data_IF_401722740234
#
_entry.id   IF_401722740234
#
_cell.length_a   1.000
_cell.length_b   1.000
_cell.length_c   1.000
_cell.angle_alpha   90.00
_cell.angle_beta   90.00
_cell.angle_gamma   90.00
#
_symmetry.space_group_name_H-M   'P 1'
#
loop_
_entity.id
_entity.type
_entity.pdbx_description
1 polymer ?
#
# COMPACT_ATOMS: atom_id res chain seq x y z
N UNK A 1 -5.23 -10.04 4.08
CA UNK A 1 -6.63 -9.69 4.20
C UNK A 1 -7.44 -9.74 2.31
N UNK A 2 -7.17 -10.85 1.63
CA UNK A 2 -7.45 -10.77 0.45
C UNK A 2 -9.13 -10.33 0.14
N UNK A 3 -9.89 -11.17 0.90
CA UNK A 3 -11.46 -10.78 0.92
C UNK A 3 -11.97 -9.54 0.62
N UNK A 4 -10.93 -8.50 1.00
CA UNK A 4 -11.32 -7.06 1.26
C UNK A 4 -10.94 -6.19 -0.29
N UNK A 5 -9.96 -7.02 -0.56
CA UNK A 5 -9.68 -6.23 -1.87
C UNK A 5 -10.22 -7.08 -2.74
N UNK A 6 -10.59 -8.33 -2.76
CA UNK A 6 -11.60 -8.65 -4.09
C UNK A 6 -12.59 -7.82 -4.32
N UNK A 7 -13.48 -7.57 -3.25
CA UNK A 7 -14.73 -6.58 -2.97
C UNK A 7 -14.48 -5.17 -3.78
N UNK A 8 -13.18 -4.43 -3.11
CA UNK A 8 -12.86 -3.46 -3.51
C UNK A 8 -12.51 -3.39 -4.90
N UNK A 9 -12.08 -4.34 -5.47
CA UNK A 9 -11.57 -4.26 -6.78
C UNK A 9 -12.82 -4.37 -8.05
N UNK A 10 -13.08 -5.23 -7.78
CA UNK A 10 -14.96 -5.25 -8.42
C UNK A 10 -15.43 -4.15 -8.79
N UNK A 11 -15.73 -3.55 -7.22
CA UNK A 11 -16.16 -2.04 -7.08
C UNK A 11 -15.56 -0.91 -7.42
N UNK A 12 -14.16 -1.45 -8.05
CA UNK A 12 -13.10 -0.12 -8.55
C UNK A 12 -13.84 -0.06 -9.78
N UNK A 13 -13.43 -1.26 -10.28
CA UNK A 13 -13.63 -1.44 -12.07
C UNK A 13 -14.86 -1.29 -12.48
N UNK A 14 -16.20 -1.82 -11.59
CA UNK A 14 -17.25 -1.29 -12.09
C UNK A 14 -17.80 0.75 -11.92
N UNK A 15 -16.78 0.99 -11.41
CA UNK A 15 -16.79 2.71 -11.23
C UNK A 15 -16.14 3.61 -11.73
N UNK A 16 -14.91 2.81 -12.26
CA UNK A 16 -13.94 3.15 -13.17
C UNK A 16 -13.40 2.33 -14.28
N UNK A 17 -13.73 2.02 -15.17
CA UNK A 17 -13.69 0.44 -16.44
C UNK A 17 -12.64 0.27 -16.70
N UNK A 18 -12.00 1.70 -17.02
CA UNK A 18 -10.82 2.37 -17.82
C UNK A 18 -9.88 3.56 -17.60
N UNK A 19 -8.39 3.23 -17.50
CA UNK A 19 -7.44 4.44 -17.26
C UNK A 19 -7.94 5.88 -17.20
N UNK A 20 -9.28 6.33 -18.44
CA UNK A 20 -9.38 7.83 -18.56
C UNK A 20 -10.45 8.02 -17.61
N UNK A 21 -11.36 6.72 -17.86
CA UNK A 21 -12.34 6.84 -16.54
C UNK A 21 -12.00 7.30 -15.18
N UNK A 22 -10.61 6.55 -14.65
CA UNK A 22 -9.81 7.30 -13.07
C UNK A 22 -9.30 8.39 -13.30
N UNK A 23 -8.30 8.98 -14.70
CA UNK A 23 -8.10 9.58 -14.18
C UNK A 23 -8.80 11.34 -14.63
N UNK A 24 -10.18 11.23 -15.19
CA UNK A 24 -10.88 12.35 -15.31
C UNK A 24 -12.06 12.37 -14.13
N UNK A 25 -12.03 11.40 -13.08
CA UNK A 25 -12.56 11.35 -12.11
C UNK A 25 -12.26 12.84 -11.25
N UNK A 26 -13.14 13.36 -10.10
CA UNK A 26 -12.55 13.57 -9.12
C UNK A 26 -12.08 12.82 -8.12
N UNK A 27 -10.41 13.77 -7.84
CA UNK A 27 -9.66 13.23 -6.89
C UNK A 27 -10.51 12.86 -5.25
N UNK A 28 -11.22 13.44 -5.19
CA UNK A 28 -12.42 13.25 -3.77
C UNK A 28 -12.98 12.29 -4.16
N UNK A 29 -13.80 11.68 -4.91
CA UNK A 29 -14.10 10.46 -5.06
C UNK A 29 -13.57 9.48 -5.22
N UNK A 30 -12.04 9.36 -5.15
CA UNK A 30 -11.49 7.78 -5.68
C UNK A 30 -10.94 8.09 -4.31
N UNK A 31 -10.64 8.99 -3.15
CA UNK A 31 -9.64 9.00 -1.97
C UNK A 31 -11.01 8.57 -1.05
N UNK A 32 -12.57 9.04 -1.64
CA UNK A 32 -13.58 8.72 -0.75
C UNK A 32 -14.16 7.05 -1.01
N UNK A 33 -13.98 6.61 -2.29
CA UNK A 33 -13.97 4.79 -2.36
C UNK A 33 -12.76 3.96 -1.63
N UNK A 34 -11.80 4.80 -1.73
CA UNK A 34 -10.67 4.04 -0.81
C UNK A 34 -10.98 3.33 0.33
N UNK A 35 -11.40 4.82 1.07
CA UNK A 35 -11.97 5.32 2.44
C UNK A 35 -12.84 4.44 3.04
N UNK A 36 -13.71 4.17 2.20
CA UNK A 36 -14.81 3.59 2.57
C UNK A 36 -14.95 1.57 2.18
N UNK A 37 -13.76 1.46 1.28
CA UNK A 37 -13.62 -0.08 1.74
C UNK A 37 -12.19 -0.15 2.29
N UNK A 38 -12.01 0.76 3.65
CA UNK A 38 -11.23 0.30 4.30
C UNK A 38 -9.58 -0.06 4.08
N UNK A 39 -9.10 0.38 2.99
CA UNK A 39 -7.93 0.11 2.63
C UNK A 39 -6.75 0.51 2.92
N UNK A 40 -6.60 1.88 3.56
CA UNK A 40 -5.72 2.67 4.47
C UNK A 40 -4.89 3.35 3.75
N UNK A 41 -3.83 3.79 4.45
CA UNK A 41 -2.53 4.19 3.66
C UNK A 41 -3.51 5.67 2.31
N UNK A 42 -4.17 6.44 2.65
CA UNK A 42 -5.37 7.34 1.60
C UNK A 42 -4.33 7.63 0.54
N UNK A 43 -2.88 8.12 1.02
CA UNK A 43 -2.17 9.06 -0.06
C UNK A 43 -2.28 7.92 -1.47
N UNK A 44 -1.98 6.85 -1.09
CA UNK A 44 -2.03 5.19 -2.71
C UNK A 44 -3.42 5.69 -3.32
N UNK A 45 -4.43 6.36 -2.88
CA UNK A 45 -5.64 6.34 -3.82
C UNK A 45 -5.28 8.10 -4.80
N UNK A 46 -4.76 8.75 -3.81
CA UNK A 46 -3.96 10.34 -4.99
C UNK A 46 -3.34 9.70 -5.89
N UNK A 47 -1.75 8.84 -5.64
CA UNK A 47 -0.69 8.32 -6.40
C UNK A 47 -1.70 7.76 -7.26
N UNK A 48 -2.82 6.81 -7.31
CA UNK A 48 -3.27 5.94 -8.26
C UNK A 48 -4.23 6.45 -9.36
N UNK A 49 -4.75 8.13 -8.92
CA UNK A 49 -4.93 9.13 -9.84
C UNK A 49 -4.37 9.70 -10.44
N UNK A 50 -3.49 10.07 -9.72
CA UNK A 50 -2.35 11.07 -10.39
C UNK A 50 -1.35 10.24 -11.71
N UNK A 51 -1.18 8.63 -11.12
CA UNK A 51 -0.73 8.47 -12.08
C UNK A 51 -1.72 7.56 -13.25
N UNK A 52 -3.11 7.22 -12.99
CA UNK A 52 -4.21 7.26 -14.27
C UNK A 52 -3.92 8.53 -15.25
N UNK A 53 -3.92 10.09 -14.52
CA UNK A 53 -3.92 11.01 -15.62
C UNK A 53 -2.51 11.29 -16.19
N UNK A 54 -1.49 10.16 -15.66
CA UNK A 54 0.31 10.45 -16.64
C UNK A 54 -0.21 9.32 -17.51
N UNK A 55 -1.05 8.06 -17.10
CA UNK A 55 -1.20 6.98 -18.26
C UNK A 55 -2.18 7.88 -19.44
N UNK A 56 -2.92 8.49 -19.09
CA UNK A 56 -3.96 9.12 -19.69
C UNK A 56 -2.97 9.90 -20.78
N UNK A 57 -2.65 11.32 -20.44
CA UNK A 57 -1.99 12.04 -20.76
C UNK A 57 -0.97 12.23 -21.63
N UNK A 58 0.60 10.93 -21.08
CA UNK A 58 1.67 10.72 -21.47
C UNK A 58 1.79 9.62 -22.50
N UNK A 59 1.15 8.47 -21.94
CA UNK A 59 1.04 7.40 -22.86
C UNK A 59 -0.13 6.94 -23.60
N UNK A 60 -0.90 7.64 -23.86
CA UNK A 60 -1.79 7.47 -24.66
C UNK A 60 -2.75 6.02 -24.10
N UNK A 61 -2.93 6.44 -22.78
CA UNK A 61 -4.03 5.59 -22.17
C UNK A 61 -3.43 3.64 -22.13
N UNK A 62 -1.75 3.94 -22.78
CA UNK A 62 -1.43 2.07 -21.93
C UNK A 62 -0.28 2.78 -21.26
N UNK A 63 -0.26 1.72 -20.32
CA UNK A 63 0.76 1.30 -19.19
C UNK A 63 2.38 1.38 -19.65
N UNK A 64 2.93 1.77 -19.56
CA UNK A 64 4.24 1.38 -19.86
C UNK A 64 4.60 -0.30 -19.03
N UNK A 65 5.63 -1.04 -20.17
CA UNK A 65 5.39 -2.80 -19.43
C UNK A 65 6.38 -2.45 -18.94
N UNK A 66 8.09 -1.77 -19.03
CA UNK A 66 9.14 -1.77 -18.12
C UNK A 66 9.22 -1.20 -16.94
N UNK A 67 10.20 -1.87 -16.05
CA UNK A 67 10.09 -0.95 -14.92
C UNK A 67 10.86 0.29 -14.87
N UNK A 68 11.48 0.72 -15.83
CA UNK A 68 12.02 2.04 -15.87
C UNK A 68 10.64 3.03 -16.19
N UNK A 69 9.83 2.52 -17.46
CA UNK A 69 8.67 3.44 -17.91
C UNK A 69 7.69 3.27 -16.52
N UNK A 70 7.50 2.38 -15.85
CA UNK A 70 6.68 1.99 -14.98
C UNK A 70 7.04 3.25 -13.79
N UNK A 71 8.22 3.63 -13.48
CA UNK A 71 8.71 4.30 -12.40
C UNK A 71 8.50 5.72 -12.14
N UNK A 72 8.86 6.39 -14.02
CA UNK A 72 8.11 7.63 -14.13
C UNK A 72 6.72 7.98 -13.33
N UNK A 73 5.60 6.86 -13.15
CA UNK A 73 4.02 7.13 -12.80
C UNK A 73 4.39 7.74 -11.20
N UNK A 74 3.29 8.39 -11.06
CA UNK A 74 3.36 9.23 -9.37
C UNK A 74 3.24 7.84 -8.71
N UNK A 75 3.69 7.71 -7.53
CA UNK A 75 3.59 6.57 -6.74
C UNK A 75 4.32 5.42 -6.73
N UNK A 76 4.80 5.59 -7.68
CA UNK A 76 5.10 4.02 -8.04
C UNK A 76 6.75 3.79 -7.91
N UNK A 77 7.30 3.27 -6.83
CA UNK A 77 8.39 3.15 -6.54
C UNK A 77 9.25 1.59 -6.83
N UNK A 78 10.57 1.31 -7.05
CA UNK A 78 10.95 0.17 -7.63
C UNK A 78 10.70 -1.26 -7.19
N UNK A 79 10.15 -0.94 -6.21
CA UNK A 79 9.43 -2.39 -5.85
C UNK A 79 8.23 -2.49 -6.63
N UNK A 80 7.31 -1.68 -6.77
CA UNK A 80 6.24 -1.48 -7.61
C UNK A 80 6.05 -1.60 -8.50
N UNK A 81 7.09 -0.68 -9.57
CA UNK A 81 7.45 -1.11 -10.50
C UNK A 81 8.10 -2.52 -11.37
N UNK A 82 8.39 -3.17 -10.52
CA UNK A 82 8.76 -4.37 -10.23
C UNK A 82 7.90 -5.57 -10.61
N UNK A 83 6.64 -5.29 -9.31
CA UNK A 83 5.79 -6.15 -9.20
C UNK A 83 4.24 -5.72 -10.57
N UNK A 84 4.08 -4.66 -10.73
CA UNK A 84 3.45 -4.26 -12.11
C UNK A 84 4.16 -4.88 -13.44
N UNK A 85 5.16 -4.87 -13.32
CA UNK A 85 6.18 -5.09 -14.96
C UNK A 85 6.06 -6.80 -15.03
N UNK A 86 5.99 -7.53 -13.78
CA UNK A 86 5.99 -9.42 -13.49
C UNK A 86 4.50 -9.50 -13.65
N UNK A 87 3.79 -9.28 -12.88
CA UNK A 87 2.24 -9.64 -12.51
C UNK A 87 1.66 -9.27 -13.71
N UNK A 88 1.65 -7.96 -14.29
CA UNK A 88 0.74 -7.63 -15.62
C UNK A 88 1.44 -8.01 -16.68
N UNK A 89 2.84 -7.65 -17.11
CA UNK A 89 3.29 -7.89 -18.42
C UNK A 89 4.42 -9.41 -18.59
N UNK A 90 4.53 -10.01 -17.24
CA UNK A 90 6.04 -11.17 -17.17
C UNK A 90 6.96 -10.75 -17.57
N UNK A 91 7.52 -9.55 -17.48
CA UNK A 91 8.75 -8.69 -17.23
C UNK A 91 9.22 -8.32 -16.17
N UNK A 92 10.33 -7.48 -16.13
CA UNK A 92 10.86 -7.20 -14.95
C UNK A 92 11.72 -7.97 -13.89
N UNK A 93 12.56 -7.85 -12.80
CA UNK A 93 13.31 -8.68 -11.80
C UNK A 93 12.41 -9.28 -10.85
N UNK A 94 12.86 -10.29 -9.96
CA UNK A 94 12.31 -10.48 -9.12
C UNK A 94 11.69 -9.79 -7.53
N UNK A 95 10.61 -9.96 -7.77
CA UNK A 95 10.11 -8.95 -6.32
C UNK A 95 10.25 -9.38 -4.99
N UNK A 96 10.83 -8.84 -4.26
CA UNK A 96 11.73 -9.27 -2.67
C UNK A 96 10.18 -8.64 -2.07
N UNK A 97 9.46 -8.80 -1.47
CA UNK A 97 9.02 -8.33 -0.19
C UNK A 97 9.50 -9.39 0.99
N UNK A 98 9.08 -9.24 2.13
CA UNK A 98 9.09 -9.23 3.85
C UNK A 98 8.74 -11.03 3.52
N UNK A 99 7.82 -11.27 2.83
CA UNK A 99 7.66 -13.06 2.97
C UNK A 99 9.13 -13.45 1.86
N UNK A 100 8.94 -13.39 0.65
CA UNK A 100 10.08 -13.65 -0.36
C UNK A 100 11.34 -13.94 0.66
N UNK A 101 11.97 -12.51 1.45
CA UNK A 101 13.14 -12.60 2.31
C UNK A 101 13.11 -13.41 3.01
N UNK A 102 11.94 -13.78 3.89
CA UNK A 102 12.16 -14.66 4.84
C UNK A 102 12.02 -16.34 4.66
N UNK A 103 11.49 -16.11 3.28
CA UNK A 103 11.89 -17.84 2.09
C UNK A 103 13.10 -17.68 1.81
N UNK A 104 13.51 -17.05 1.27
CA UNK A 104 15.44 -16.65 0.96
C UNK A 104 16.38 -17.13 1.99
N UNK A 105 16.30 -16.57 3.36
CA UNK A 105 16.41 -16.51 4.20
C UNK A 105 16.86 -17.63 4.94
N UNK A 106 15.61 -18.74 4.86
CA UNK A 106 15.54 -19.72 5.63
C UNK A 106 15.68 -21.01 4.82
N UNK A 107 15.51 -20.68 3.38
CA UNK A 107 15.92 -21.71 2.43
C UNK A 107 16.72 -22.34 2.37
N UNK A 108 18.25 -20.56 1.63
CA UNK A 108 19.31 -20.90 1.67
C UNK A 108 20.52 -20.08 2.16
N UNK A 109 20.06 -19.55 3.02
CA UNK A 109 20.56 -19.21 4.59
C UNK A 109 21.39 -17.59 3.94
N UNK A 110 20.48 -16.99 3.19
CA UNK A 110 21.30 -15.73 2.54
C UNK A 110 20.83 -14.70 3.74
N UNK A 111 22.60 -13.97 4.17
CA UNK A 111 22.44 -12.79 4.79
C UNK A 111 21.44 -12.02 5.06
N UNK A 112 20.98 -11.24 5.85
CA UNK A 112 20.00 -10.88 6.21
C UNK A 112 20.58 -9.00 5.60
N UNK A 113 20.34 -9.18 3.96
CA UNK A 113 20.92 -8.04 3.22
C UNK A 113 20.01 -8.04 2.18
N UNK A 114 19.63 -6.68 2.13
CA UNK A 114 18.50 -6.58 0.66
C UNK A 114 18.93 -6.69 -0.71
N UNK A 115 20.51 -6.61 -0.83
CA UNK A 115 21.30 -7.10 -2.57
C UNK A 115 21.50 -8.03 -2.44
N UNK A 116 21.62 -9.24 -1.28
CA UNK A 116 21.71 -10.55 -1.13
C UNK A 116 20.69 -11.10 -1.53
N UNK A 117 19.45 -10.65 -0.75
CA UNK A 117 18.09 -11.34 -1.16
C UNK A 117 17.79 -11.14 -2.98
N UNK A 118 18.08 -9.85 -3.30
CA UNK A 118 17.64 -9.41 -4.80
C UNK A 118 18.61 -10.14 -5.62
N UNK A 119 20.17 -10.21 -5.15
CA UNK A 119 20.73 -11.41 -6.32
C UNK A 119 20.00 -12.46 -6.24
N UNK A 120 20.13 -13.14 -5.21
CA UNK A 120 19.60 -14.86 -4.69
C UNK A 120 18.02 -15.08 -5.67
N UNK A 121 16.94 -14.15 -5.63
CA UNK A 121 15.89 -14.33 -5.73
C UNK A 121 16.13 -14.13 -7.37
N UNK A 122 16.81 -13.19 -8.40
CA UNK A 122 16.72 -13.31 -9.19
C UNK A 122 17.88 -14.63 -9.47
N UNK A 123 18.88 -14.65 -9.46
CA UNK A 123 19.62 -16.33 -9.85
C UNK A 123 18.52 -17.69 -9.62
N UNK A 124 17.45 -17.37 -8.85
CA UNK A 124 16.84 -18.39 -8.98
C UNK A 124 15.24 -17.84 -9.59
N UNK A 125 15.22 -16.95 -10.08
CA UNK A 125 13.68 -16.91 -11.20
C UNK A 125 14.27 -17.77 -12.57
N UNK A 126 13.74 -17.86 -13.14
CA UNK A 126 14.25 -18.61 -14.46
C UNK A 126 13.21 -17.70 -15.75
N UNK A 127 14.43 -17.46 -16.79
CA UNK A 127 14.23 -16.59 -17.89
C UNK A 127 12.76 -16.70 -18.59
N UNK A 128 11.96 -15.31 -18.44
CA UNK A 128 10.81 -15.50 -19.00
C UNK A 128 9.82 -16.07 -18.00
N UNK A 129 9.68 -16.17 -17.10
CA UNK A 129 8.61 -16.80 -16.08
C UNK A 129 9.00 -15.96 -15.10
N UNK A 130 9.06 -14.84 -14.88
CA UNK A 130 8.67 -13.59 -13.83
C UNK A 130 7.57 -13.53 -12.80
N UNK A 131 6.25 -13.51 -13.86
CA UNK A 131 4.83 -13.55 -13.44
C UNK A 131 4.57 -14.94 -12.18
N UNK A 132 5.13 -16.32 -12.81
CA UNK A 132 4.58 -17.18 -12.54
C UNK A 132 5.60 -17.34 -11.13
N UNK A 133 7.11 -17.21 -11.27
CA UNK A 133 8.47 -17.30 -10.07
C UNK A 133 7.71 -16.30 -9.20
N UNK A 134 7.01 -14.91 -9.32
CA UNK A 134 7.02 -13.99 -8.21
C UNK A 134 5.66 -14.88 -7.43
N UNK A 135 5.12 -15.27 -8.28
CA UNK A 135 3.02 -15.82 -7.53
C UNK A 135 3.94 -16.72 -6.28
N UNK A 136 4.37 -17.46 -7.05
CA UNK A 136 4.94 -18.65 -6.44
C UNK A 136 5.60 -19.07 -5.47
N UNK A 137 6.53 -17.99 -4.97
CA UNK A 137 7.52 -17.75 -3.79
C UNK A 137 6.46 -17.05 -2.41
N UNK A 138 5.93 -15.99 -3.41
CA UNK A 138 5.10 -15.28 -2.57
C UNK A 138 4.28 -16.32 -1.12
N UNK A 139 3.19 -16.84 -2.65
CA UNK A 139 2.22 -17.81 -2.25
C UNK A 139 3.27 -18.98 -0.92
N UNK A 140 3.98 -19.59 -1.40
CA UNK A 140 4.96 -20.13 -0.53
C UNK A 140 5.22 -19.65 0.88
N UNK A 141 5.72 -18.29 0.95
CA UNK A 141 5.72 -18.16 2.18
C UNK A 141 4.37 -17.55 2.73
N UNK A 142 3.63 -17.56 1.99
CA UNK A 142 2.13 -17.34 2.33
C UNK A 142 1.58 -18.40 3.03
N UNK A 143 1.51 -19.68 2.83
CA UNK A 143 1.10 -21.23 2.87
C UNK A 143 2.18 -22.19 3.61
N UNK A 144 3.51 -21.90 3.85
CA UNK A 144 4.14 -22.86 3.98
C UNK A 144 5.52 -22.23 4.59
N UNK A 145 5.94 -21.41 4.38
CA UNK A 145 6.82 -20.59 5.18
C UNK A 145 6.62 -19.48 5.67
N UNK A 146 5.59 -19.38 6.63
CA UNK A 146 4.99 -18.74 7.53
C UNK A 146 5.76 -17.69 8.68
N UNK A 147 5.54 -17.65 9.08
CA UNK A 147 6.43 -16.90 10.70
C UNK A 147 6.25 -17.59 11.55
N UNK A 148 5.15 -19.13 11.88
CA UNK A 148 5.55 -19.95 11.95
C UNK A 148 5.38 -20.97 11.18
N UNK A 149 6.41 -21.65 10.31
CA UNK A 149 6.35 -22.40 9.54
C UNK A 149 5.66 -23.76 9.91
N UNK A 150 5.18 -24.23 8.56
CA UNK A 150 4.01 -25.27 8.18
C UNK A 150 4.57 -26.17 7.22
N UNK A 151 6.21 -26.53 7.22
CA UNK A 151 6.79 -27.33 6.04
C UNK A 151 6.40 -28.84 5.57
N UNK A 152 5.83 -29.66 6.39
CA UNK A 152 4.92 -30.52 6.47
C UNK A 152 3.41 -30.70 5.63
N UNK A 153 2.75 -29.60 7.36
CA UNK A 153 1.53 -29.41 6.96
C UNK A 153 1.06 -28.89 5.90
N UNK A 154 1.92 -27.60 5.22
CA UNK A 154 1.72 -26.67 4.12
C UNK A 154 2.48 -27.29 3.03
N UNK A 155 3.07 -28.85 2.69
CA UNK A 155 3.61 -29.52 1.75
C UNK A 155 4.79 -28.61 1.22
N UNK A 156 5.49 -27.97 1.79
CA UNK A 156 6.67 -27.11 0.93
C UNK A 156 7.53 -28.00 0.35
N UNK A 157 7.80 -27.32 -1.12
CA UNK A 157 8.16 -28.22 -2.08
C UNK A 157 9.80 -28.16 -1.96
N UNK A 158 10.51 -27.29 -0.79
CA UNK A 158 11.99 -27.25 -0.90
C UNK A 158 12.00 -27.55 0.81
N UNK A 159 11.17 -28.13 0.98
CA UNK A 159 11.64 -29.18 2.42
C UNK A 159 13.38 -29.51 2.65
N UNK A 160 13.82 -30.48 1.69
CA UNK A 160 14.45 -31.37 2.05
C UNK A 160 16.00 -30.75 1.95
N UNK A 161 15.45 -29.38 1.04
CA UNK A 161 17.28 -28.76 0.57
C UNK A 161 17.28 -27.86 1.82
N UNK A 162 16.39 -27.10 2.43
CA UNK A 162 16.02 -26.03 2.95
C UNK A 162 17.03 -25.98 4.17
N UNK A 163 17.68 -25.36 4.13
CA UNK A 163 18.87 -24.70 5.30
C UNK A 163 18.23 -25.19 6.96
N UNK A 164 17.13 -24.06 6.90
CA UNK A 164 16.10 -24.07 8.31
C UNK A 164 15.85 -25.29 8.32
N UNK A 165 14.92 -26.14 7.74
CA UNK A 165 14.24 -27.58 7.77
C UNK A 165 15.66 -28.48 8.59
N UNK A 166 16.43 -28.33 7.59
CA UNK A 166 17.86 -29.59 8.12
C UNK A 166 18.37 -29.12 9.30
N UNK A 167 18.63 -27.76 9.62
CA UNK A 167 19.37 -27.23 11.01
C UNK A 167 18.25 -27.18 12.58
N UNK A 168 16.99 -27.25 11.98
CA UNK A 168 15.97 -26.74 12.87
C UNK A 168 16.00 -25.24 13.52
N UNK A 169 16.81 -24.41 12.66
CA UNK A 169 16.70 -22.97 12.92
C UNK A 169 15.73 -22.10 12.32
N UNK A 170 14.67 -21.97 12.07
CA UNK A 170 13.90 -20.95 11.62
C UNK A 170 12.89 -19.19 11.91
N UNK A 171 14.93 -19.02 12.61
CA UNK A 171 14.55 -17.76 12.34
C UNK A 171 14.24 -17.08 11.42
N UNK A 172 13.98 -15.52 11.26
CA UNK A 172 13.95 -15.26 9.99
C UNK A 172 14.65 -13.25 10.19
N UNK A 173 14.93 -13.02 9.02
CA UNK A 173 15.44 -11.46 8.86
C UNK A 173 14.77 -10.40 9.34
N UNK A 174 15.13 -9.47 10.18
CA UNK A 174 14.24 -8.37 11.00
C UNK A 174 13.85 -7.40 9.88
N UNK A 175 12.40 -7.44 10.52
CA UNK A 175 11.44 -6.60 9.70
C UNK A 175 10.96 -5.32 10.73
N UNK A 176 10.95 -4.11 10.05
CA UNK A 176 10.39 -2.66 10.74
C UNK A 176 9.05 -3.16 11.64
N UNK A 177 8.80 -3.70 12.92
CA UNK A 177 7.18 -3.53 12.99
C UNK A 177 7.15 -2.14 13.54
N UNK A 178 5.23 -2.32 12.82
CA UNK A 178 4.54 -0.94 12.71
C UNK A 178 4.29 -0.88 14.44
N UNK A 179 4.18 -0.05 14.93
CA UNK A 179 3.40 0.95 16.05
C UNK A 179 2.26 0.01 15.79
N UNK A 180 1.59 -0.23 16.95
CA UNK A 180 -0.09 -0.62 16.90
C UNK A 180 -1.09 0.55 16.12
N UNK A 181 -2.16 -0.31 15.58
CA UNK A 181 -2.89 1.09 14.94
C UNK A 181 -3.76 1.74 15.82
N UNK A 182 -4.27 1.46 16.68
CA UNK A 182 -5.31 1.77 17.48
C UNK A 182 -4.47 2.77 18.86
N UNK A 183 -5.33 4.00 18.35
CA UNK A 183 -4.81 5.21 18.94
C UNK A 183 -3.74 5.95 18.24
N UNK A 184 -2.99 5.25 17.00
CA UNK A 184 -2.01 6.47 16.36
C UNK A 184 -2.42 7.04 15.56
N UNK A 185 -1.67 8.15 14.95
CA UNK A 185 -1.75 8.84 14.44
C UNK A 185 -2.36 8.57 13.05
N UNK A 186 -2.04 7.45 12.24
CA UNK A 186 -3.13 6.69 10.87
C UNK A 186 -4.16 6.50 11.64
N UNK A 187 -4.81 6.14 12.69
CA UNK A 187 -5.80 5.64 12.30
C UNK A 187 -6.64 7.33 12.29
N UNK A 188 -6.04 8.45 13.12
CA UNK A 188 -6.79 9.72 13.19
C UNK A 188 -7.08 10.30 11.93
N UNK A 189 -5.63 10.12 11.34
CA UNK A 189 -5.44 10.82 9.24
C UNK A 189 -6.62 9.98 8.98
N UNK A 190 -6.97 8.74 8.89
CA UNK A 190 -8.07 7.85 8.46
C UNK A 190 -9.40 8.39 8.79
N UNK A 191 -9.66 8.24 10.38
CA UNK A 191 -11.02 8.84 10.75
C UNK A 191 -11.59 10.48 10.02
N UNK A 192 -10.50 11.30 9.88
CA UNK A 192 -10.11 12.63 9.28
C UNK A 192 -10.63 12.79 7.67
N UNK A 193 -9.77 11.51 6.86
CA UNK A 193 -10.23 11.31 5.54
C UNK A 193 -11.75 10.78 5.14
N UNK A 194 -12.50 10.05 6.56
CA UNK A 194 -13.53 9.20 6.24
C UNK A 194 -14.79 10.25 6.58
N UNK A 195 -14.45 11.45 7.53
CA UNK A 195 -15.43 12.46 7.91
C UNK A 195 -15.64 13.08 6.93
N UNK A 196 -14.56 13.87 6.08
CA UNK A 196 -14.68 14.83 5.02
C UNK A 196 -15.38 14.09 3.38
N UNK A 197 -14.95 12.59 3.36
CA UNK A 197 -15.51 12.07 2.12
C UNK A 197 -16.96 11.79 2.39
N UNK A 198 -17.85 12.05 3.58
CA UNK A 198 -19.29 12.06 3.93
C UNK A 198 -19.72 13.30 4.02
N UNK A 199 -18.76 14.33 3.69
CA UNK A 199 -19.46 15.93 3.96
C UNK A 199 -19.07 16.48 2.89
N UNK A 200 -18.83 17.68 2.31
CA UNK A 200 -18.84 18.44 1.47
C UNK A 200 -17.19 19.36 1.95
N UNK A 201 -18.07 19.25 3.49
CA UNK A 201 -16.23 20.47 4.20
C UNK A 201 -16.87 20.41 5.43
N UNK A 202 -15.99 20.70 6.96
CA UNK A 202 -15.96 20.53 7.85
C UNK A 202 -15.41 21.63 8.62
N UNK A 203 -15.90 22.53 9.57
CA UNK A 203 -15.16 23.18 10.60
C UNK A 203 -14.10 22.47 11.18
N UNK A 204 -13.41 22.94 11.98
CA UNK A 204 -12.43 22.16 13.50
C UNK A 204 -13.91 21.69 14.21
N UNK A 205 -14.47 22.50 14.53
CA UNK A 205 -15.33 22.16 15.69
C UNK A 205 -16.51 21.32 15.38
N UNK A 206 -17.01 21.06 14.20
CA UNK A 206 -17.27 20.00 13.80
C UNK A 206 -16.95 18.38 13.17
N UNK A 207 -15.61 18.81 13.27
CA UNK A 207 -14.43 17.29 12.90
C UNK A 207 -14.55 16.93 14.01
N UNK A 208 -13.99 17.64 14.96
CA UNK A 208 -12.98 17.64 16.72
C UNK A 208 -13.67 15.79 16.93
N UNK A 209 -15.36 16.32 17.48
CA UNK A 209 -15.78 15.41 18.02
C UNK A 209 -16.32 13.99 17.45
N UNK A 210 -15.68 14.06 15.84
CA UNK A 210 -16.40 12.91 14.77
C UNK A 210 -14.47 12.33 15.17
N UNK A 211 -13.70 12.78 15.06
CA UNK A 211 -13.05 11.67 14.94
C UNK A 211 -11.89 11.54 16.40
N UNK A 212 -12.91 12.11 17.93
CA UNK A 212 -12.14 11.68 19.12
C UNK A 212 -13.21 11.97 19.67
N UNK A 213 -13.59 10.91 21.08
CA UNK A 213 -14.84 11.10 21.32
C UNK A 213 -14.39 12.09 22.58
N UNK A 214 -13.14 12.20 23.34
CA UNK A 214 -12.26 12.66 24.16
C UNK A 214 -12.28 13.84 23.61
N UNK A 215 -12.58 14.52 22.73
CA UNK A 215 -11.32 16.00 21.81
C UNK A 215 -12.42 16.77 22.89
N UNK A 216 -11.90 17.83 23.00
CA UNK A 216 -11.81 19.06 23.75
C UNK A 216 -11.35 20.42 23.00
N UNK A 217 -12.07 21.32 22.93
CA UNK A 217 -11.16 22.46 22.37
C UNK A 217 -9.92 23.09 22.68
N UNK A 218 -9.65 22.23 24.01
CA UNK A 218 -8.31 22.64 24.94
C UNK A 218 -7.76 21.50 25.38
N UNK A 219 -6.57 21.17 25.34
CA UNK A 219 -5.98 20.30 26.09
C UNK A 219 -4.99 19.42 24.58
N UNK A 220 -4.44 18.30 25.47
CA UNK A 220 -3.58 17.36 24.80
C UNK A 220 -4.29 16.98 23.47
N UNK A 221 -5.45 16.42 23.21
CA UNK A 221 -6.33 16.40 22.48
C UNK A 221 -7.07 17.30 21.81
N UNK A 222 -6.76 18.75 21.41
CA UNK A 222 -7.48 19.60 21.17
C UNK A 222 -7.48 20.51 20.17
N UNK A 223 -7.71 21.47 19.83
CA UNK A 223 -7.82 21.96 18.49
C UNK A 223 -6.03 22.55 18.08
N UNK A 224 -5.34 22.48 18.81
CA UNK A 224 -3.83 22.56 18.25
C UNK A 224 -3.36 20.64 17.56
N UNK A 225 -3.41 20.08 18.66
CA UNK A 225 -3.80 18.39 17.77
C UNK A 225 -4.01 18.24 16.29
N UNK A 226 -5.08 18.69 16.18
CA UNK A 226 -6.75 18.86 15.25
C UNK A 226 -5.80 19.25 13.96
N UNK A 227 -5.71 20.76 14.41
CA UNK A 227 -4.71 21.39 13.48
C UNK A 227 -3.70 20.80 13.01
N UNK A 228 -2.32 20.09 13.66
CA UNK A 228 -1.56 19.44 12.83
C UNK A 228 -1.61 18.21 12.63
N UNK A 229 -2.95 17.36 12.39
CA UNK A 229 -3.30 16.40 12.02
C UNK A 229 -3.81 16.71 10.06
N UNK A 230 -4.48 17.85 9.77
CA UNK A 230 -5.29 18.49 9.42
C UNK A 230 -3.40 19.34 8.26
N UNK A 231 -2.42 19.63 8.92
CA UNK A 231 -1.64 20.16 7.81
C UNK A 231 -0.67 19.57 7.48
N UNK A 232 -0.56 18.27 8.08
CA UNK A 232 -0.07 16.33 7.85
C UNK A 232 -0.85 16.39 6.29
N UNK A 233 -2.43 15.85 6.65
CA UNK A 233 -3.14 15.76 5.48
C UNK A 233 -3.16 16.98 4.11
N UNK A 234 -3.16 17.89 4.48
CA UNK A 234 -2.83 19.07 3.26
C UNK A 234 -1.71 19.22 2.78
N UNK A 235 -0.46 18.93 3.61
CA UNK A 235 0.99 18.49 2.95
C UNK A 235 0.83 17.02 2.08
N UNK A 236 0.01 16.52 2.47
CA UNK A 236 0.38 15.22 1.76
C UNK A 236 -0.74 15.31 0.46
N UNK A 237 -1.70 16.62 0.17
CA UNK A 237 -2.16 17.12 -0.61
C UNK A 237 -3.43 15.95 -1.01
N UNK A 238 -3.85 15.21 0.87
CA UNK A 238 -5.38 14.84 0.59
C UNK A 238 -6.61 16.08 0.65
N UNK A 239 -6.39 16.66 1.09
CA UNK A 239 -7.19 17.85 1.89
C UNK A 239 -7.31 19.08 1.94
N UNK A 240 -7.56 19.97 1.44
CA UNK A 240 -7.87 21.68 1.60
C UNK A 240 -8.20 22.23 3.06
N UNK A 241 -7.26 23.23 3.73
CA UNK A 241 -7.55 23.91 4.41
C UNK A 241 -7.52 25.49 4.32
N UNK A 242 -9.32 26.26 4.49
CA UNK A 242 -8.85 27.44 4.59
C UNK A 242 -9.85 28.26 5.76
N UNK A 243 -9.07 29.72 5.08
CA UNK A 243 -10.00 30.08 6.91
C UNK A 243 -11.34 30.68 6.16
N UNK A 244 -12.38 30.89 7.18
CA UNK A 244 -13.76 31.69 6.05
C UNK A 244 -14.07 32.52 8.13
N UNK A 245 -13.54 33.76 8.05
CA UNK A 245 -13.88 34.50 9.11
C UNK A 245 -13.06 34.16 10.31
N UNK A 246 -13.15 33.84 11.32
CA UNK A 246 -12.85 33.62 12.23
C UNK A 246 -12.68 31.96 12.19
N UNK A 247 -13.01 30.74 11.69
CA UNK A 247 -13.02 29.70 11.71
C UNK A 247 -12.34 28.91 10.76
N UNK A 248 -11.69 27.92 10.83
CA UNK A 248 -10.72 27.22 9.57
C UNK A 248 -12.01 25.91 9.54
N UNK A 249 -11.62 26.08 8.26
CA UNK A 249 -12.75 25.07 7.35
C UNK A 249 -11.34 24.13 6.45
N UNK A 250 -11.81 22.81 6.89
CA UNK A 250 -11.19 21.54 5.94
C UNK A 250 -12.06 20.91 5.21
N UNK A 251 -11.64 20.35 3.33
CA UNK A 251 -12.57 19.60 2.83
C UNK A 251 -11.43 18.96 1.73
N UNK A 252 -12.10 17.61 1.02
CA UNK A 252 -10.86 16.71 0.61
C UNK A 252 -10.28 17.60 -0.56
N UNK A 253 -9.20 17.52 -0.91
CA UNK A 253 -8.75 18.16 -2.57
C UNK A 253 -9.28 17.36 -3.44
N UNK A 254 -9.52 18.69 -4.48
CA UNK A 254 -10.58 18.31 -5.56
C UNK A 254 -9.44 17.82 -6.76
#
# INVERSE_FOLDING_TARGET
QLDRVVDAWSAFLDRWPTVEALASADRSAVVGFWTDHSLGYNNRAKYLHEAAGQVSSEHGGSFPEAPDGLRELMGVGPYTANAVASFAFNDGDAVVDTNVKRVLYRAFDVPDDDSAFEAVASALMPDGESRVWNNAIMELGGVACEKKPRCDEGGCPWREWCHAYRTGDFTAPDVPTQPSFEGSRRQFRGRIVRALSNHDKLTLDELGPKIRVDYASEGEYGREWLEELLADLADDGLLDIKESGNRTVAKLSE
#
